data_IF_709601483062
#
_entry.id   IF_709601483062
#
_cell.length_a   1.000
_cell.length_b   1.000
_cell.length_c   1.000
_cell.angle_alpha   90.00
_cell.angle_beta   90.00
_cell.angle_gamma   90.00
#
_symmetry.space_group_name_H-M   'P 1'
#
loop_
_entity.id
_entity.type
_entity.pdbx_description
1 polymer ?
#
# COMPACT_ATOMS: atom_id res chain seq x y z
N UNK A 1 -19.86 -14.34 30.23
CA UNK A 1 -19.21 -15.13 28.98
C UNK A 1 -20.02 -15.50 27.82
N UNK A 2 -21.36 -14.96 27.75
CA UNK A 2 -22.02 -15.76 26.58
C UNK A 2 -22.47 -14.47 25.86
N UNK A 3 -22.20 -13.51 25.47
CA UNK A 3 -22.39 -12.50 24.85
C UNK A 3 -21.53 -12.02 23.27
N UNK A 4 -20.31 -12.70 23.53
CA UNK A 4 -19.79 -12.61 22.61
C UNK A 4 -19.49 -13.43 21.83
N UNK A 5 -20.04 -14.71 22.07
CA UNK A 5 -20.32 -15.66 21.33
C UNK A 5 -21.68 -15.78 20.03
N UNK A 6 -22.29 -14.99 20.15
CA UNK A 6 -23.73 -14.73 19.08
C UNK A 6 -23.02 -13.87 17.77
N UNK A 7 -21.91 -13.30 17.52
CA UNK A 7 -21.11 -11.91 17.04
C UNK A 7 -20.69 -12.55 15.47
N UNK A 8 -19.65 -13.49 16.08
CA UNK A 8 -18.83 -14.15 15.30
C UNK A 8 -18.99 -14.84 14.07
N UNK A 9 -20.16 -15.68 14.34
CA UNK A 9 -20.72 -17.20 13.47
C UNK A 9 -21.43 -16.12 12.25
N UNK A 10 -22.20 -14.60 12.74
CA UNK A 10 -22.64 -14.35 11.31
C UNK A 10 -21.85 -13.47 10.68
N UNK A 11 -20.42 -12.82 11.13
CA UNK A 11 -19.47 -12.35 10.19
C UNK A 11 -18.61 -13.46 9.45
N UNK A 12 -18.38 -14.57 9.96
CA UNK A 12 -17.74 -15.50 8.60
C UNK A 12 -18.67 -16.34 7.96
N UNK A 13 -19.75 -16.43 8.26
CA UNK A 13 -21.23 -16.69 7.44
C UNK A 13 -21.33 -15.64 6.21
N UNK A 14 -20.91 -14.49 6.60
CA UNK A 14 -21.34 -13.38 5.57
C UNK A 14 -20.51 -12.90 4.62
N UNK A 15 -19.30 -13.56 5.10
CA UNK A 15 -17.92 -13.33 3.94
C UNK A 15 -17.95 -14.97 3.12
N UNK A 16 -18.26 -15.64 3.19
CA UNK A 16 -18.21 -17.13 2.32
C UNK A 16 -19.37 -16.69 0.81
N UNK A 17 -20.48 -15.88 1.04
CA UNK A 17 -21.00 -15.70 0.73
C UNK A 17 -20.60 -14.39 -0.63
N UNK A 18 -19.89 -13.37 -0.07
CA UNK A 18 -19.16 -12.51 -0.83
C UNK A 18 -18.44 -12.91 -1.58
N UNK A 19 -17.16 -13.66 -1.27
CA UNK A 19 -16.23 -14.36 -1.71
C UNK A 19 -16.64 -14.87 -3.51
N UNK A 20 -17.86 -15.53 -3.32
CA UNK A 20 -18.48 -16.50 -4.68
C UNK A 20 -19.19 -15.29 -5.22
N UNK A 21 -19.65 -14.31 -4.80
CA UNK A 21 -20.20 -13.23 -5.77
C UNK A 21 -18.76 -12.84 -7.06
N UNK A 22 -17.61 -12.72 -6.32
CA UNK A 22 -16.56 -12.40 -6.55
C UNK A 22 -16.07 -13.19 -7.84
N UNK A 23 -16.17 -14.65 -8.16
CA UNK A 23 -15.88 -15.57 -9.00
C UNK A 23 -17.26 -15.91 -9.85
N UNK A 24 -18.17 -14.86 -9.58
CA UNK A 24 -19.28 -15.45 -10.71
C UNK A 24 -20.16 -14.09 -11.20
N UNK A 25 -19.76 -13.61 -12.07
CA UNK A 25 -21.55 -12.71 -12.50
C UNK A 25 -21.25 -12.73 -14.26
N UNK A 26 -21.93 -13.79 -14.49
CA UNK A 26 -22.44 -13.41 -15.91
C UNK A 26 -23.84 -12.29 -15.74
N UNK A 27 -24.15 -10.98 -16.15
CA UNK A 27 -24.68 -9.90 -16.55
C UNK A 27 -26.33 -10.48 -16.43
N UNK A 28 -26.79 -10.02 -14.84
CA UNK A 28 -28.34 -10.15 -15.09
C UNK A 28 -28.66 -8.77 -14.52
N UNK A 29 -29.80 -8.25 -14.92
CA UNK A 29 -30.60 -7.10 -14.42
C UNK A 29 -30.89 -7.14 -12.81
N UNK A 30 -31.25 -5.78 -12.49
CA UNK A 30 -31.39 -5.44 -11.28
C UNK A 30 -32.63 -5.16 -10.85
N UNK A 31 -33.35 -5.18 -9.64
CA UNK A 31 -34.74 -4.82 -9.05
C UNK A 31 -34.45 -4.33 -7.89
N UNK A 32 -34.70 -3.25 -7.53
CA UNK A 32 -34.61 -2.50 -6.11
C UNK A 32 -35.21 -2.99 -5.06
N UNK A 33 -34.26 -3.37 -3.99
CA UNK A 33 -34.19 -3.02 -2.60
C UNK A 33 -33.55 -4.34 -2.33
N UNK A 34 -32.28 -3.77 -1.50
CA UNK A 34 -31.88 -4.18 -0.21
C UNK A 34 -30.30 -3.37 -0.13
N UNK A 35 -30.21 -3.02 1.33
CA UNK A 35 -29.40 -1.68 1.83
C UNK A 35 -28.28 -3.05 2.65
N UNK A 36 -27.30 -2.42 2.73
CA UNK A 36 -26.04 -2.11 4.03
C UNK A 36 -25.59 -3.73 4.07
N UNK A 37 -24.29 -3.72 3.35
CA UNK A 37 -22.97 -4.00 4.37
C UNK A 37 -21.63 -4.89 3.77
N UNK A 38 -21.01 -4.06 2.90
CA UNK A 38 -19.79 -4.60 2.37
C UNK A 38 -19.27 -3.40 1.51
N UNK A 39 -17.93 -3.32 1.39
CA UNK A 39 -16.94 -1.97 0.91
C UNK A 39 -17.63 -2.23 -0.27
N UNK A 40 -18.92 -1.26 -0.40
CA UNK A 40 -19.50 -0.96 -1.83
C UNK A 40 -18.73 -0.83 -3.02
N UNK A 41 -18.53 -1.19 -4.46
CA UNK A 41 -17.93 -0.99 -5.19
C UNK A 41 -18.25 0.44 -5.87
N UNK A 42 -18.84 1.36 -4.93
CA UNK A 42 -19.03 3.02 -5.45
C UNK A 42 -17.63 3.71 -4.47
N UNK A 43 -16.55 2.78 -3.30
CA UNK A 43 -15.70 3.65 -3.29
C UNK A 43 -14.44 3.44 -4.21
N UNK A 44 -14.72 2.36 -4.66
CA UNK A 44 -13.34 1.92 -5.86
C UNK A 44 -13.62 3.08 -7.19
N UNK A 45 -14.98 3.11 -7.86
CA UNK A 45 -15.23 4.11 -8.25
C UNK A 45 -15.20 5.38 -7.88
N UNK A 46 -14.57 5.55 -6.89
CA UNK A 46 -14.06 7.09 -6.30
C UNK A 46 -12.80 7.06 -6.69
N UNK A 47 -12.04 6.08 -6.99
CA UNK A 47 -10.40 6.17 -7.31
C UNK A 47 -10.43 6.41 -8.81
N UNK A 48 -11.53 6.24 -9.91
CA UNK A 48 -11.66 6.73 -10.95
C UNK A 48 -12.37 7.76 -11.43
N UNK A 49 -13.40 8.50 -10.08
CA UNK A 49 -13.58 9.59 -10.48
C UNK A 49 -12.99 10.83 -9.62
N UNK A 50 -11.89 10.75 -8.55
CA UNK A 50 -11.36 11.87 -8.28
C UNK A 50 -9.71 12.27 -8.95
N UNK A 51 -9.45 10.75 -10.12
CA UNK A 51 -8.72 11.58 -10.75
C UNK A 51 -8.87 12.05 -11.98
N UNK A 52 -10.08 11.59 -12.54
CA UNK A 52 -11.03 13.07 -13.63
C UNK A 52 -11.11 14.10 -12.92
N UNK A 53 -11.66 14.13 -11.79
CA UNK A 53 -12.12 15.56 -10.89
C UNK A 53 -10.83 15.98 -10.24
N UNK A 54 -9.43 15.49 -10.22
CA UNK A 54 -8.32 16.10 -10.14
C UNK A 54 -7.88 16.71 -11.20
N UNK A 55 -7.97 16.18 -12.42
CA UNK A 55 -7.75 16.39 -13.28
C UNK A 55 -8.58 17.41 -14.10
N UNK A 56 -9.99 17.54 -13.81
CA UNK A 56 -10.76 18.32 -14.53
C UNK A 56 -10.88 19.95 -13.98
N UNK A 57 -10.00 19.95 -12.11
CA UNK A 57 -9.90 20.89 -12.17
C UNK A 57 -8.58 21.36 -11.81
N UNK A 58 -7.64 20.61 -12.52
CA UNK A 58 -6.01 20.81 -12.89
C UNK A 58 -6.48 21.17 -14.71
N UNK A 59 -6.68 20.71 -16.03
CA UNK A 59 -7.55 20.94 -17.23
C UNK A 59 -7.99 22.19 -16.92
N UNK A 60 -9.15 22.40 -16.44
CA UNK A 60 -9.42 23.69 -15.99
C UNK A 60 -8.77 24.97 -16.20
N UNK A 61 -7.57 24.20 -15.48
CA UNK A 61 -6.74 25.38 -15.25
C UNK A 61 -5.18 25.46 -15.35
N UNK A 62 -5.04 24.64 -16.78
CA UNK A 62 -3.58 24.36 -16.99
C UNK A 62 -2.14 24.01 -16.38
N UNK A 63 -2.74 23.09 -15.42
CA UNK A 63 -1.88 22.56 -14.65
C UNK A 63 -1.09 21.48 -15.21
N UNK A 64 -1.31 20.71 -16.04
CA UNK A 64 -0.84 19.78 -16.70
C UNK A 64 0.19 20.01 -18.14
N UNK A 65 0.52 21.09 -18.36
CA UNK A 65 2.13 21.21 -19.43
C UNK A 65 2.72 22.12 -18.22
N UNK A 66 2.36 22.26 -17.16
CA UNK A 66 3.55 23.02 -16.39
C UNK A 66 4.88 22.32 -16.97
N UNK A 67 5.21 22.73 -18.09
CA UNK A 67 6.84 22.52 -19.04
C UNK A 67 8.04 23.21 -17.57
N UNK A 68 8.45 22.66 -17.32
CA UNK A 68 9.66 22.01 -16.00
C UNK A 68 10.67 22.11 -16.75
N UNK A 69 10.83 22.73 -17.84
CA UNK A 69 12.14 23.15 -18.21
C UNK A 69 13.16 23.69 -17.65
N UNK A 70 12.75 24.19 -16.91
CA UNK A 70 13.51 24.89 -15.58
C UNK A 70 14.34 23.86 -14.31
N UNK A 71 14.21 22.85 -14.28
CA UNK A 71 15.18 21.50 -14.06
C UNK A 71 16.14 21.29 -14.22
N UNK A 72 16.25 20.97 -15.67
CA UNK A 72 17.88 21.68 -16.57
C UNK A 72 17.88 23.32 -17.15
N UNK A 73 17.34 23.49 -16.66
CA UNK A 73 17.63 25.16 -16.64
C UNK A 73 18.18 26.04 -14.61
N UNK A 74 18.44 24.82 -13.98
CA UNK A 74 18.82 25.93 -13.11
C UNK A 74 20.15 26.11 -13.42
N UNK A 75 20.72 27.11 -13.30
CA UNK A 75 22.21 27.66 -13.42
C UNK A 75 23.29 26.49 -13.22
N UNK A 76 23.97 26.08 -14.20
CA UNK A 76 24.80 25.31 -14.29
C UNK A 76 25.89 25.37 -12.79
N UNK A 77 25.55 26.69 -12.44
CA UNK A 77 25.95 27.42 -11.01
C UNK A 77 25.39 26.46 -10.15
N UNK A 78 26.34 25.96 -9.03
CA UNK A 78 25.36 25.45 -7.70
C UNK A 78 25.22 26.45 -6.92
N UNK A 79 24.84 27.95 -7.24
CA UNK A 79 24.22 29.13 -6.62
C UNK A 79 22.97 29.28 -6.72
N UNK A 80 22.10 28.72 -6.55
CA UNK A 80 20.78 28.53 -6.86
C UNK A 80 20.95 28.38 -4.96
N UNK A 81 20.57 29.86 -4.07
CA UNK A 81 20.19 29.51 -2.98
C UNK A 81 19.00 29.05 -2.42
N UNK A 82 19.07 28.10 -1.30
CA UNK A 82 17.66 27.73 -1.09
C UNK A 82 16.62 28.62 -0.84
N UNK A 83 16.38 30.21 -0.60
CA UNK A 83 15.48 31.08 -0.62
C UNK A 83 14.97 31.14 -2.12
N UNK A 84 15.84 30.49 -3.14
CA UNK A 84 15.55 30.69 -4.61
C UNK A 84 14.33 30.06 -5.03
N UNK A 85 15.14 28.41 -4.20
CA UNK A 85 14.36 27.01 -4.39
C UNK A 85 13.03 26.98 -4.20
N UNK A 86 12.50 27.65 -2.67
CA UNK A 86 11.59 27.71 -2.33
C UNK A 86 10.81 28.28 -2.96
N UNK A 87 11.25 29.61 -3.23
CA UNK A 87 10.28 30.44 -3.92
C UNK A 87 9.87 30.22 -5.50
N UNK A 88 10.70 29.22 -6.18
CA UNK A 88 10.74 28.69 -7.51
C UNK A 88 9.62 27.79 -7.09
N UNK A 89 9.53 26.88 -6.20
CA UNK A 89 8.30 25.93 -6.29
C UNK A 89 7.04 26.44 -6.31
N UNK A 90 7.17 27.73 -4.83
CA UNK A 90 5.96 28.39 -4.57
C UNK A 90 5.18 28.94 -6.28
N UNK A 91 6.45 29.02 -6.78
CA UNK A 91 5.62 30.34 -8.02
C UNK A 91 5.03 28.95 -9.16
N UNK A 92 5.98 28.30 -9.24
CA UNK A 92 5.66 26.81 -10.41
C UNK A 92 4.37 26.17 -9.92
N UNK A 93 4.34 25.88 -8.79
CA UNK A 93 2.83 25.31 -7.88
C UNK A 93 1.87 26.06 -7.75
N UNK A 94 1.79 27.30 -7.59
CA UNK A 94 0.85 28.38 -7.33
C UNK A 94 -0.90 27.55 -7.95
N UNK A 95 -1.06 27.30 -8.71
CA UNK A 95 -2.16 26.66 -9.09
C UNK A 95 -2.54 25.58 -8.22
N UNK A 96 -1.77 24.73 -7.79
CA UNK A 96 -2.39 23.48 -7.05
C UNK A 96 -1.96 24.01 -5.56
N UNK A 97 -1.68 25.15 -5.43
CA UNK A 97 -1.78 26.09 -3.99
C UNK A 97 -3.35 26.62 -3.61
N UNK A 98 -3.39 26.84 -4.55
CA UNK A 98 -4.50 27.84 -4.38
C UNK A 98 -6.17 27.34 -5.04
N UNK A 99 -5.65 25.72 -5.78
CA UNK A 99 -6.78 24.85 -5.53
C UNK A 99 -7.60 24.61 -4.60
N UNK A 100 -8.95 25.31 -4.98
CA UNK A 100 -10.23 25.42 -3.35
C UNK A 100 -10.16 23.96 -2.52
N UNK A 101 -10.64 23.34 -4.34
CA UNK A 101 -11.16 21.95 -3.66
C UNK A 101 -10.07 20.98 -3.35
N UNK A 102 -9.23 21.57 -3.16
CA UNK A 102 -7.47 20.32 -3.17
C UNK A 102 -8.03 19.73 -1.74
N UNK A 103 -8.37 20.26 -0.52
CA UNK A 103 -8.59 19.94 0.73
C UNK A 103 -10.18 19.24 0.60
N UNK A 104 -10.84 19.89 0.32
CA UNK A 104 -12.35 19.63 0.67
C UNK A 104 -12.89 17.94 0.15
N UNK A 105 -12.53 17.68 -1.33
CA UNK A 105 -12.26 17.03 -2.36
C UNK A 105 -11.33 15.46 -2.32
N UNK A 106 -10.43 16.47 -2.65
CA UNK A 106 -9.13 15.58 -3.32
C UNK A 106 -8.55 14.62 -1.80
N UNK A 107 -7.99 15.51 -0.99
CA UNK A 107 -7.63 15.09 0.40
C UNK A 107 -8.52 14.08 0.91
N UNK A 108 -10.06 14.69 1.06
CA UNK A 108 -10.71 13.84 1.71
C UNK A 108 -11.00 12.42 1.02
N UNK A 109 -11.14 12.62 -0.64
CA UNK A 109 -11.35 11.08 -1.25
C UNK A 109 -10.19 10.35 -0.95
N UNK A 110 -8.99 10.67 -1.62
CA UNK A 110 -7.94 9.83 -0.60
C UNK A 110 -7.67 9.65 0.53
N UNK A 111 -8.17 10.53 1.45
CA UNK A 111 -8.46 9.98 2.82
C UNK A 111 -9.13 8.67 3.41
N UNK A 112 -10.17 8.80 2.47
CA UNK A 112 -11.41 7.76 2.34
C UNK A 112 -10.42 6.13 1.64
N UNK A 113 -9.73 6.57 0.90
CA UNK A 113 -9.72 4.94 -0.08
C UNK A 113 -8.17 4.83 1.01
N UNK A 114 -7.47 5.50 1.61
CA UNK A 114 -6.47 5.45 2.33
C UNK A 114 -7.02 4.48 3.73
N UNK A 115 -7.91 5.13 4.33
CA UNK A 115 -8.57 4.46 5.52
C UNK A 115 -9.11 2.94 5.03
N UNK A 116 -9.90 2.95 3.72
CA UNK A 116 -9.89 1.55 3.28
C UNK A 116 -8.91 0.56 3.56
N UNK A 117 -7.96 0.67 2.68
CA UNK A 117 -6.39 0.01 2.50
C UNK A 117 -5.56 -0.24 4.06
N UNK A 118 -5.89 0.34 4.96
CA UNK A 118 -5.67 0.62 5.97
C UNK A 118 -6.34 -0.77 6.75
N UNK A 119 -7.70 0.08 6.87
CA UNK A 119 -8.73 -1.19 7.21
C UNK A 119 -8.95 -2.93 7.38
N UNK A 120 -8.48 -2.85 5.43
CA UNK A 120 -7.68 -4.03 5.10
C UNK A 120 -6.54 -4.75 5.94
N UNK A 121 -5.88 -4.14 6.29
CA UNK A 121 -4.85 -4.62 6.47
C UNK A 121 -4.71 -4.65 8.09
N UNK A 122 -5.26 -3.86 8.77
CA UNK A 122 -5.71 -4.19 10.73
C UNK A 122 -6.47 -5.25 10.62
N UNK A 123 -7.58 -5.97 9.78
CA UNK A 123 -8.35 -6.91 9.97
C UNK A 123 -7.92 -7.57 9.53
N UNK A 124 -7.12 -8.00 8.54
CA UNK A 124 -5.99 -9.17 8.11
C UNK A 124 -5.25 -9.52 9.62
N UNK A 125 -4.37 -8.48 10.12
CA UNK A 125 -3.86 -8.52 11.31
C UNK A 125 -3.85 -9.07 12.94
N UNK A 126 -5.68 -8.67 12.73
CA UNK A 126 -6.47 -9.07 14.01
C UNK A 126 -6.51 -10.61 13.67
N UNK A 127 -7.15 -10.76 12.79
CA UNK A 127 -7.65 -12.09 12.05
C UNK A 127 -6.49 -13.22 12.74
N UNK A 128 -5.35 -12.57 12.33
CA UNK A 128 -3.92 -13.42 11.94
C UNK A 128 -3.74 -13.95 13.38
N UNK A 129 -4.22 -12.71 15.04
CA UNK A 129 -3.38 -13.27 16.20
C UNK A 129 -4.70 -14.09 16.42
N UNK A 130 -6.12 -13.63 15.98
CA UNK A 130 -7.41 -14.74 16.38
C UNK A 130 -6.70 -16.34 15.87
N UNK A 131 -6.51 -16.65 14.70
CA UNK A 131 -6.04 -18.03 14.16
C UNK A 131 -5.39 -18.38 15.21
N UNK A 132 -3.69 -17.68 15.24
CA UNK A 132 -2.63 -18.38 15.52
C UNK A 132 -3.52 -18.51 17.20
N UNK A 133 -4.19 -17.81 17.84
CA UNK A 133 -4.71 -18.21 19.44
C UNK A 133 -5.43 -19.61 19.32
N UNK A 134 -6.27 -19.97 18.06
CA UNK A 134 -7.14 -20.91 18.16
C UNK A 134 -6.44 -22.14 17.66
N UNK A 135 -5.77 -22.15 17.03
CA UNK A 135 -3.84 -23.12 16.59
C UNK A 135 -3.61 -23.64 18.08
N UNK A 136 -3.05 -22.61 18.55
CA UNK A 136 -2.31 -23.24 19.92
C UNK A 136 -3.05 -23.88 20.90
N UNK A 137 -4.54 -23.68 20.82
CA UNK A 137 -5.51 -24.28 21.73
C UNK A 137 -5.75 -25.77 21.15
N UNK A 138 -6.02 -25.94 19.76
CA UNK A 138 -5.35 -27.21 19.09
C UNK A 138 -4.94 -27.66 19.20
N UNK A 139 -3.54 -27.44 19.48
CA UNK A 139 -2.37 -28.08 19.35
C UNK A 139 -2.06 -29.48 20.17
N UNK A 140 -2.51 -29.63 20.90
CA UNK A 140 -2.92 -30.40 21.97
C UNK A 140 -3.18 -31.53 21.31
N UNK A 141 -4.45 -31.65 20.80
CA UNK A 141 -5.27 -32.58 19.96
C UNK A 141 -5.16 -32.69 18.28
N UNK A 142 -4.38 -31.93 18.00
CA UNK A 142 -3.69 -32.55 16.80
C UNK A 142 -2.76 -32.75 16.69
N UNK A 143 -1.78 -33.28 18.11
CA UNK A 143 -0.33 -33.98 18.42
C UNK A 143 0.86 -32.88 17.68
N UNK A 144 0.24 -31.41 17.74
CA UNK A 144 1.48 -30.50 17.83
C UNK A 144 1.90 -30.56 18.93
N UNK A 145 3.13 -30.67 19.03
CA UNK A 145 4.22 -30.12 20.20
C UNK A 145 5.10 -29.40 20.25
N UNK A 146 5.55 -28.74 20.89
CA UNK A 146 6.57 -27.61 21.07
C UNK A 146 7.77 -28.41 21.65
N UNK A 147 9.09 -27.70 20.79
CA UNK A 147 10.34 -28.21 21.15
C UNK A 147 10.76 -28.31 22.18
N UNK A 148 11.14 -29.38 23.08
CA UNK A 148 11.50 -29.15 24.26
C UNK A 148 13.05 -29.06 24.80
N UNK A 149 13.55 -28.75 25.92
CA UNK A 149 14.66 -28.73 26.18
C UNK A 149 15.55 -30.25 26.41
N UNK A 150 16.69 -30.02 26.11
CA UNK A 150 17.59 -31.69 26.16
C UNK A 150 18.75 -31.17 27.25
N UNK A 151 18.72 -32.13 27.80
CA UNK A 151 19.77 -31.98 28.51
C UNK A 151 21.53 -33.05 27.63
N UNK A 152 22.09 -32.80 28.15
CA UNK A 152 23.75 -33.07 27.65
C UNK A 152 23.65 -34.75 27.70
N UNK A 153 24.12 -35.46 26.18
CA UNK A 153 23.89 -36.43 26.26
C UNK A 153 22.55 -37.54 25.81
N UNK A 154 21.14 -36.63 25.80
CA UNK A 154 20.00 -36.80 25.75
C UNK A 154 19.93 -36.67 23.85
N UNK A 155 18.99 -37.40 22.90
CA UNK A 155 18.43 -36.90 21.38
C UNK A 155 17.04 -36.76 21.82
N UNK A 156 17.34 -35.23 20.79
CA UNK A 156 15.54 -34.79 20.78
C UNK A 156 15.00 -35.69 20.19
N UNK A 157 14.70 -36.36 19.31
CA UNK A 157 14.05 -37.60 18.62
C UNK A 157 13.62 -38.31 19.78
N UNK A 158 14.14 -38.96 20.62
CA UNK A 158 13.97 -39.91 21.49
C UNK A 158 13.13 -39.14 22.88
N UNK A 159 13.08 -37.95 22.91
CA UNK A 159 12.75 -36.90 23.86
C UNK A 159 11.37 -36.68 23.62
N UNK A 160 10.97 -36.22 21.97
CA UNK A 160 9.99 -35.99 21.30
C UNK A 160 9.04 -37.31 21.00
N UNK A 161 9.69 -38.19 21.14
CA UNK A 161 8.60 -39.58 20.36
C UNK A 161 8.09 -39.94 21.76
N UNK A 162 8.86 -40.13 23.24
CA UNK A 162 8.63 -39.85 24.54
C UNK A 162 7.23 -39.22 24.95
N UNK A 163 7.35 -37.86 24.64
CA UNK A 163 6.21 -37.02 24.61
C UNK A 163 5.15 -36.90 24.25
N UNK A 164 5.16 -37.08 23.11
CA UNK A 164 4.18 -37.87 21.81
C UNK A 164 3.73 -39.05 22.48
N UNK A 165 4.11 -39.88 23.12
CA UNK A 165 3.41 -41.00 23.69
C UNK A 165 2.84 -40.63 24.82
N UNK A 166 3.41 -39.87 25.49
CA UNK A 166 2.68 -39.41 26.99
C UNK A 166 1.24 -38.70 26.58
N UNK A 167 1.14 -37.62 25.27
CA UNK A 167 0.02 -37.03 24.99
C UNK A 167 -0.80 -37.98 24.02
N UNK A 168 -0.52 -38.86 23.60
CA UNK A 168 -0.96 -39.83 22.48
C UNK A 168 -2.42 -39.88 22.91
N UNK A 169 -3.22 -39.77 24.51
CA UNK A 169 -4.74 -40.02 24.34
C UNK A 169 -5.36 -38.69 24.26
N UNK A 170 -4.38 -37.65 23.96
CA UNK A 170 -5.44 -36.40 23.20
C UNK A 170 -5.40 -36.28 22.12
N UNK A 171 -5.22 -36.94 21.03
CA UNK A 171 -5.26 -36.85 19.62
C UNK A 171 -6.24 -37.74 19.32
N UNK A 172 -6.97 -36.36 18.80
CA UNK A 172 -8.78 -36.11 18.78
C UNK A 172 -9.27 -37.71 17.54
N UNK A 173 -8.79 -37.36 16.32
CA UNK A 173 -8.82 -38.11 15.32
C UNK A 173 -8.73 -39.36 15.62
N UNK A 174 -7.82 -39.99 15.79
CA UNK A 174 -7.00 -41.37 15.79
C UNK A 174 -7.72 -42.40 17.21
N UNK A 175 -8.76 -41.60 18.30
CA UNK A 175 -8.89 -42.14 19.60
C UNK A 175 -10.52 -41.80 19.16
N UNK A 176 -11.01 -41.33 17.99
CA UNK A 176 -12.51 -41.09 17.39
C UNK A 176 -12.66 -42.49 16.22
N UNK A 177 -11.68 -42.47 15.65
CA UNK A 177 -11.10 -43.37 14.88
C UNK A 177 -11.55 -44.94 15.58
N UNK A 178 -10.61 -45.33 16.36
CA UNK A 178 -10.87 -46.32 17.16
C UNK A 178 -11.89 -47.00 17.70
N UNK A 179 -12.62 -45.98 18.58
CA UNK A 179 -13.96 -45.92 19.23
C UNK A 179 -15.44 -45.23 19.11
N UNK A 180 -15.36 -44.53 17.77
CA UNK A 180 -16.41 -43.89 17.28
C UNK A 180 -17.01 -44.69 16.35
N UNK A 181 -18.34 -44.17 15.53
CA UNK A 181 -19.33 -44.85 14.74
C UNK A 181 -18.33 -43.85 13.09
N UNK A 182 -18.86 -44.50 12.02
CA UNK A 182 -18.70 -44.21 10.85
C UNK A 182 -18.51 -42.51 10.64
N UNK A 183 -20.04 -42.11 11.51
CA UNK A 183 -20.56 -40.54 11.18
C UNK A 183 -19.48 -39.79 11.51
N UNK A 184 -19.61 -40.53 13.33
CA UNK A 184 -18.27 -39.61 13.82
C UNK A 184 -17.10 -39.19 13.56
N UNK A 185 -16.34 -40.51 13.11
CA UNK A 185 -15.03 -40.21 12.15
C UNK A 185 -15.17 -39.57 11.17
N UNK A 186 -15.85 -39.39 10.10
CA UNK A 186 -16.04 -38.22 9.28
C UNK A 186 -16.80 -37.03 9.32
N UNK A 187 -16.61 -36.77 10.38
CA UNK A 187 -17.14 -35.33 11.35
C UNK A 187 -16.08 -34.78 11.60
N UNK A 188 -15.29 -35.51 12.65
CA UNK A 188 -14.07 -35.35 13.07
C UNK A 188 -13.03 -35.01 12.34
N UNK A 189 -12.46 -35.83 11.01
CA UNK A 189 -11.59 -35.50 10.07
C UNK A 189 -12.07 -33.95 9.02
N UNK A 190 -13.00 -33.69 9.40
CA UNK A 190 -13.69 -32.20 8.53
C UNK A 190 -13.13 -31.92 9.22
N UNK A 191 -13.70 -31.71 10.68
CA UNK A 191 -13.48 -30.43 11.91
C UNK A 191 -11.81 -30.67 12.37
N UNK A 192 -11.16 -31.30 11.50
CA UNK A 192 -9.50 -31.42 11.82
C UNK A 192 -8.83 -30.74 11.15
N UNK A 193 -9.33 -30.87 9.50
CA UNK A 193 -9.12 -30.20 8.67
C UNK A 193 -9.30 -28.28 8.45
N UNK A 194 -10.77 -28.22 8.96
CA UNK A 194 -11.51 -26.79 9.30
C UNK A 194 -9.88 -25.78 10.66
N UNK A 195 -10.00 -27.02 11.60
CA UNK A 195 -9.16 -26.37 12.57
C UNK A 195 -7.74 -26.18 11.97
N UNK A 196 -7.07 -27.10 11.24
CA UNK A 196 -5.83 -27.00 10.97
C UNK A 196 -5.33 -25.59 9.71
N UNK A 197 -6.13 -25.96 9.13
CA UNK A 197 -6.45 -24.85 8.09
C UNK A 197 -6.61 -23.76 8.04
N UNK A 198 -5.87 -22.42 8.44
CA UNK A 198 -6.34 -21.20 8.66
C UNK A 198 -5.26 -20.29 7.58
N UNK A 199 -5.81 -19.06 7.81
CA UNK A 199 -5.32 -18.10 6.48
C UNK A 199 -3.92 -17.89 6.98
N UNK A 200 -3.45 -17.48 8.44
CA UNK A 200 -2.28 -17.39 9.48
C UNK A 200 -0.94 -18.62 8.57
N UNK A 201 -1.49 -19.21 7.90
CA UNK A 201 -0.52 -20.77 7.71
C UNK A 201 -0.03 -20.43 6.39
N UNK A 202 0.31 -19.42 5.61
CA UNK A 202 0.67 -18.93 4.68
C UNK A 202 0.18 -17.99 3.82
N UNK A 203 -1.13 -17.59 3.65
CA UNK A 203 -2.23 -16.65 2.70
C UNK A 203 -1.46 -15.18 3.38
N UNK A 204 -2.11 -14.84 2.48
CA UNK A 204 -2.52 -13.00 2.43
C UNK A 204 -3.44 -12.20 2.35
N UNK A 205 -4.74 -11.76 2.37
CA UNK A 205 -5.30 -11.06 1.79
C UNK A 205 -5.24 -9.94 1.24
N UNK A 206 -3.97 -9.07 1.92
CA UNK A 206 -3.97 -7.48 1.55
C UNK A 206 -3.01 -7.58 0.15
N UNK A 207 -2.34 -8.69 0.10
CA UNK A 207 -1.49 -8.68 -0.97
C UNK A 207 -2.59 -8.97 -2.54
N UNK A 208 -3.74 -9.71 -2.34
CA UNK A 208 -4.77 -9.50 -3.86
C UNK A 208 -5.69 -8.96 -3.49
N UNK A 209 -6.12 -7.57 -2.60
CA UNK A 209 -6.57 -6.54 -2.79
C UNK A 209 -5.86 -5.65 -3.10
N UNK A 210 -4.43 -5.23 -2.87
CA UNK A 210 -3.83 -4.71 -3.64
C UNK A 210 -3.24 -4.70 -4.51
N UNK A 211 -3.34 -6.08 -5.49
CA UNK A 211 -3.38 -6.53 -6.87
C UNK A 211 -4.95 -6.47 -7.40
N UNK A 212 -5.78 -6.41 -6.75
CA UNK A 212 -7.02 -5.81 -7.10
C UNK A 212 -7.01 -4.03 -7.44
N UNK A 213 -6.55 -3.43 -6.58
CA UNK A 213 -6.37 -2.14 -6.25
C UNK A 213 -5.65 -1.52 -7.55
N UNK A 214 -4.44 -2.12 -8.02
CA UNK A 214 -3.53 -1.74 -9.41
C UNK A 214 -4.41 -2.02 -10.87
N UNK A 215 -5.45 -3.25 -10.46
CA UNK A 215 -6.30 -3.33 -11.99
C UNK A 215 -7.26 -2.35 -12.08
N UNK A 216 -7.47 -1.45 -11.00
CA UNK A 216 -8.29 -0.17 -11.04
C UNK A 216 -7.51 0.94 -11.42
N UNK A 217 -6.12 0.85 -11.76
CA UNK A 217 -5.01 1.80 -12.26
C UNK A 217 -4.50 1.93 -13.54
N UNK A 218 -5.51 1.47 -14.85
CA UNK A 218 -5.36 1.08 -16.24
C UNK A 218 -5.19 2.29 -17.18
N UNK A 219 -5.83 3.25 -16.59
CA UNK A 219 -5.96 4.68 -17.33
C UNK A 219 -4.82 5.22 -17.52
N UNK A 220 -4.47 5.27 -18.78
CA UNK A 220 -2.91 5.92 -19.42
C UNK A 220 -2.26 6.95 -18.35
N UNK A 221 -3.56 8.00 -18.31
CA UNK A 221 -2.88 8.82 -17.43
C UNK A 221 -2.15 8.84 -16.10
N UNK A 222 -2.61 8.04 -15.25
CA UNK A 222 -1.15 7.52 -14.36
C UNK A 222 0.11 7.33 -14.88
N UNK A 223 0.10 7.07 -15.42
CA UNK A 223 2.04 6.63 -16.39
C UNK A 223 2.22 7.87 -17.25
N UNK A 224 1.45 8.74 -17.50
CA UNK A 224 1.59 9.64 -19.12
C UNK A 224 2.32 8.97 -19.79
N UNK A 225 2.68 9.58 -21.25
CA UNK A 225 3.32 9.73 -22.59
C UNK A 225 4.51 8.26 -22.20
N UNK A 226 5.44 7.61 -23.34
CA UNK A 226 6.27 7.80 -23.15
C UNK A 226 7.17 8.41 -23.08
N UNK A 227 8.43 8.12 -22.38
CA UNK A 227 8.95 9.40 -22.13
C UNK A 227 10.13 9.25 -23.71
N UNK A 228 10.29 10.89 -23.53
CA UNK A 228 11.11 11.65 -24.61
C UNK A 228 12.54 11.25 -24.94
N UNK A 229 13.37 10.94 -23.89
CA UNK A 229 14.88 9.97 -23.93
C UNK A 229 15.39 8.47 -24.17
N UNK A 230 13.88 8.40 -24.13
CA UNK A 230 13.32 6.45 -24.16
C UNK A 230 13.52 6.07 -22.68
N UNK A 231 14.07 6.69 -21.77
CA UNK A 231 14.16 6.07 -20.34
C UNK A 231 13.32 6.39 -19.66
N UNK A 232 13.25 7.45 -18.92
CA UNK A 232 12.28 7.64 -17.92
C UNK A 232 12.02 9.64 -17.90
N UNK A 233 11.10 10.16 -17.45
CA UNK A 233 10.37 11.45 -16.96
C UNK A 233 11.44 12.07 -16.04
N UNK A 234 12.04 13.24 -16.62
CA UNK A 234 13.22 13.70 -15.51
C UNK A 234 12.76 15.00 -14.87
N UNK A 235 11.86 16.08 -16.30
CA UNK A 235 11.40 16.98 -15.92
C UNK A 235 10.02 17.51 -15.70
N UNK A 236 9.56 16.21 -16.87
CA UNK A 236 7.85 16.44 -17.00
C UNK A 236 7.41 15.80 -16.01
N UNK A 237 5.88 16.64 -15.63
CA UNK A 237 4.97 16.53 -14.75
C UNK A 237 3.56 15.53 -15.22
N UNK A 238 4.04 14.29 -15.64
CA UNK A 238 3.23 13.74 -16.82
C UNK A 238 2.94 12.39 -15.66
N UNK A 239 3.26 11.78 -14.82
CA UNK A 239 3.39 10.78 -14.42
C UNK A 239 2.60 11.18 -13.15
N UNK A 240 1.70 10.63 -12.08
CA UNK A 240 1.04 10.37 -10.81
C UNK A 240 1.81 11.09 -9.64
N UNK A 241 3.36 10.58 -9.66
CA UNK A 241 3.85 10.62 -8.69
C UNK A 241 4.55 12.35 -8.38
N UNK A 242 4.22 12.63 -9.62
CA UNK A 242 5.33 14.23 -9.79
C UNK A 242 3.68 15.32 -9.11
N UNK A 243 2.36 14.91 -9.55
CA UNK A 243 1.19 15.33 -9.06
C UNK A 243 1.31 15.01 -7.37
N UNK A 244 1.78 13.89 -6.89
CA UNK A 244 1.50 13.68 -5.32
C UNK A 244 3.16 14.79 -5.31
N UNK A 245 3.93 14.86 -5.51
CA UNK A 245 5.13 15.60 -5.05
C UNK A 245 4.45 17.06 -4.98
N UNK A 246 3.61 17.44 -6.15
CA UNK A 246 2.89 18.93 -5.56
C UNK A 246 2.67 18.98 -4.31
N UNK A 247 0.72 17.98 -4.21
CA UNK A 247 -0.01 17.94 -3.23
C UNK A 247 0.80 17.47 -2.00
N UNK A 248 2.21 17.06 -1.50
CA UNK A 248 3.08 16.95 -0.87
C UNK A 248 3.54 18.54 -0.39
N UNK A 249 4.28 19.20 -1.41
CA UNK A 249 4.43 20.73 -1.57
C UNK A 249 3.66 21.31 -0.53
N UNK A 250 2.32 21.38 -1.01
CA UNK A 250 1.28 21.75 -0.30
C UNK A 250 0.56 20.94 1.36
N UNK A 251 1.00 20.37 1.74
CA UNK A 251 0.42 19.97 3.30
C UNK A 251 1.84 20.11 3.87
N UNK A 252 3.29 19.94 3.28
CA UNK A 252 4.14 20.54 3.92
C UNK A 252 4.06 21.98 4.48
N UNK A 253 3.32 23.03 3.97
CA UNK A 253 3.44 24.16 4.25
C UNK A 253 2.62 24.25 5.37
N UNK A 254 3.48 25.35 6.37
CA UNK A 254 3.41 25.34 8.16
C UNK A 254 2.08 26.15 8.05
N UNK A 255 1.16 26.00 8.89
CA UNK A 255 -0.16 26.55 8.68
C UNK A 255 -0.09 27.61 10.20
N UNK A 256 -1.03 28.52 10.61
CA UNK A 256 -0.62 29.10 11.63
C UNK A 256 -1.18 28.71 12.78
N UNK A 257 -0.53 29.34 13.83
CA UNK A 257 -0.92 28.38 15.22
C UNK A 257 -2.54 27.99 15.80
N UNK A 258 -3.36 28.93 15.06
CA UNK A 258 -4.69 28.28 14.97
C UNK A 258 -5.29 27.39 14.25
N UNK A 259 -4.63 26.85 12.84
CA UNK A 259 -5.55 26.38 11.85
C UNK A 259 -5.02 24.81 11.90
N UNK A 260 -5.67 24.45 11.95
CA UNK A 260 -5.59 22.40 11.36
C UNK A 260 -4.49 22.38 10.50
N UNK A 261 -3.59 21.62 10.81
CA UNK A 261 -2.74 21.10 9.99
C UNK A 261 -3.33 19.47 9.31
N UNK A 262 -2.85 19.05 8.03
CA UNK A 262 -3.31 18.03 7.30
C UNK A 262 -3.31 16.68 8.55
N UNK A 263 -2.51 16.31 8.80
CA UNK A 263 -2.38 15.13 9.58
C UNK A 263 -3.72 15.41 10.69
N UNK A 264 -3.87 16.90 11.13
CA UNK A 264 -4.97 16.82 12.29
C UNK A 264 -6.25 16.59 11.21
N UNK A 265 -5.99 17.01 10.44
CA UNK A 265 -7.92 16.66 9.42
C UNK A 265 -7.75 15.35 8.78
N UNK A 266 -6.80 14.73 8.51
CA UNK A 266 -6.77 13.14 7.67
C UNK A 266 -5.91 12.53 7.92
N UNK A 267 -5.16 12.23 9.02
CA UNK A 267 -4.62 11.58 9.65
C UNK A 267 -3.80 10.40 8.62
N UNK A 268 -3.45 9.48 8.68
CA UNK A 268 -2.36 8.92 7.95
C UNK A 268 -3.00 8.41 6.77
N UNK A 269 -4.26 8.52 6.82
CA UNK A 269 -5.11 7.45 5.82
C UNK A 269 -4.64 8.48 4.35
N UNK A 270 -4.63 9.93 4.46
CA UNK A 270 -4.18 10.38 2.79
C UNK A 270 -2.90 9.77 2.55
N UNK A 271 -1.69 10.05 3.24
CA UNK A 271 -0.75 9.33 2.53
C UNK A 271 -0.55 8.04 2.38
N UNK A 272 -1.27 7.43 3.25
CA UNK A 272 -1.65 5.78 2.67
C UNK A 272 -2.02 5.53 1.53
N UNK A 273 -3.00 6.41 1.25
CA UNK A 273 -3.65 6.57 -0.33
C UNK A 273 -2.43 6.44 -1.70
N UNK A 274 -2.09 8.32 -1.09
CA UNK A 274 -0.98 8.37 -2.22
C UNK A 274 0.46 7.54 -2.09
N UNK A 275 0.95 6.74 -1.28
CA UNK A 275 2.10 5.85 -1.07
C UNK A 275 1.26 4.62 -2.24
N UNK A 276 -0.24 4.24 -1.74
CA UNK A 276 -0.03 3.30 -2.36
C UNK A 276 -0.32 3.46 -4.07
N UNK A 277 -1.13 4.42 -4.59
CA UNK A 277 -0.82 4.28 -5.80
C UNK A 277 0.08 4.34 -6.42
N UNK A 278 1.60 5.04 -5.94
CA UNK A 278 2.72 5.42 -6.29
C UNK A 278 3.38 4.09 -5.97
N UNK A 279 3.43 3.09 -5.44
CA UNK A 279 3.98 1.55 -5.57
C UNK A 279 3.42 1.09 -6.33
N UNK A 280 1.98 1.02 -6.50
CA UNK A 280 1.11 0.05 -7.34
C UNK A 280 1.33 0.25 -8.78
N UNK A 281 1.60 1.82 -9.05
CA UNK A 281 2.30 1.86 -10.02
C UNK A 281 3.75 1.85 -10.37
N UNK A 282 4.39 1.20 -9.77
CA UNK A 282 6.49 1.14 -9.68
C UNK A 282 6.61 2.70 -10.10
N UNK A 283 6.25 3.32 -9.50
CA UNK A 283 7.25 4.90 -9.63
C UNK A 283 7.27 5.54 -8.40
N UNK A 284 7.53 4.80 -7.19
CA UNK A 284 8.49 5.09 -6.25
C UNK A 284 9.71 5.33 -6.13
N UNK A 285 10.55 4.51 -7.18
CA UNK A 285 12.26 4.85 -7.39
C UNK A 285 12.29 6.47 -7.69
N UNK A 286 11.50 7.23 -8.29
CA UNK A 286 11.35 8.26 -9.50
C UNK A 286 10.64 9.00 -8.25
N UNK A 287 9.78 8.80 -7.43
CA UNK A 287 9.02 9.58 -6.98
C UNK A 287 10.25 10.07 -5.59
N UNK A 288 11.12 9.36 -5.02
CA UNK A 288 12.09 9.44 -3.89
C UNK A 288 13.13 10.64 -4.97
N UNK A 289 13.25 10.11 -6.12
CA UNK A 289 14.68 11.10 -6.73
C UNK A 289 14.05 12.43 -7.13
N UNK A 290 12.80 12.86 -7.32
CA UNK A 290 12.17 13.88 -8.12
C UNK A 290 11.29 14.69 -6.89
N UNK A 291 11.08 14.17 -6.25
CA UNK A 291 10.68 14.98 -4.80
C UNK A 291 10.57 16.34 -4.61
N UNK A 292 9.71 17.39 -4.70
CA UNK A 292 10.40 18.92 -4.56
C UNK A 292 10.52 19.22 -3.09
N UNK A 293 9.79 18.31 -2.32
CA UNK A 293 10.10 18.76 -0.72
C UNK A 293 12.05 17.50 -0.38
N UNK A 294 11.59 16.58 -0.84
CA UNK A 294 12.88 15.94 -0.64
C UNK A 294 14.41 16.50 -1.18
N UNK A 295 14.05 17.00 -2.20
CA UNK A 295 14.99 18.14 -3.14
C UNK A 295 15.33 19.23 -1.77
N UNK A 296 13.89 19.99 -1.48
CA UNK A 296 14.31 21.39 -0.39
C UNK A 296 14.86 20.82 0.44
N UNK A 297 14.46 19.84 0.97
CA UNK A 297 14.92 19.59 2.51
C UNK A 297 16.53 19.15 2.52
N UNK A 298 17.17 18.41 0.93
CA UNK A 298 18.46 18.03 0.68
C UNK A 298 19.53 19.45 0.38
N UNK A 299 18.56 20.18 0.26
CA UNK A 299 19.57 21.38 -0.11
C UNK A 299 19.57 22.66 1.29
N UNK A 300 18.60 22.31 2.26
CA UNK A 300 18.36 23.14 3.19
C UNK A 300 19.16 22.59 4.37
N UNK A 301 19.47 21.24 4.42
CA UNK A 301 20.50 20.67 5.08
C UNK A 301 22.19 20.94 4.63
N UNK A 302 22.52 21.50 3.31
CA UNK A 302 23.22 21.37 3.06
C UNK A 302 23.85 23.23 3.50
N UNK A 303 22.64 23.75 3.25
CA UNK A 303 23.33 25.37 3.52
C UNK A 303 22.95 26.26 5.05
N UNK A 304 21.92 25.14 5.59
CA UNK A 304 21.95 25.85 6.96
C UNK A 304 20.59 26.72 7.15
N UNK A 305 20.58 27.25 6.23
CA UNK A 305 19.83 28.73 6.00
C UNK A 305 18.48 28.74 6.90
N UNK A 306 17.91 29.70 7.10
CA UNK A 306 16.30 29.50 8.30
C UNK A 306 16.03 31.25 8.18
N UNK A 307 15.33 31.17 6.67
CA UNK A 307 14.13 32.55 6.44
C UNK A 307 13.09 32.34 6.27
N UNK A 308 12.84 33.63 6.01
CA UNK A 308 11.06 33.21 6.08
C UNK A 308 10.57 33.67 4.14
N UNK A 309 10.61 32.83 3.88
CA UNK A 309 9.98 33.45 2.40
C UNK A 309 8.64 33.00 1.86
N UNK A 310 7.52 34.00 1.27
CA UNK A 310 6.16 33.68 1.27
C UNK A 310 5.45 33.40 2.53
N UNK A 311 5.62 33.83 3.65
CA UNK A 311 5.45 34.11 4.84
C UNK A 311 5.40 32.24 5.48
N UNK A 312 6.52 31.43 4.54
CA UNK A 312 6.43 30.02 5.40
C UNK A 312 8.09 29.80 5.92
N UNK A 313 7.85 29.56 7.02
CA UNK A 313 9.45 29.44 7.58
C UNK A 313 10.32 28.47 7.75
N UNK A 314 10.79 28.39 6.50
CA UNK A 314 11.47 27.61 6.10
C UNK A 314 12.47 25.98 6.64
N UNK A 315 12.78 26.50 8.20
CA UNK A 315 13.48 25.33 8.88
C UNK A 315 11.91 24.18 9.64
N UNK A 316 10.84 25.06 9.63
CA UNK A 316 9.30 24.72 9.90
C UNK A 316 8.97 24.16 8.59
N UNK A 317 9.21 24.32 7.88
CA UNK A 317 8.98 23.98 6.43
C UNK A 317 9.57 22.27 6.32
N UNK A 318 11.06 22.27 6.50
CA UNK A 318 12.25 21.54 6.57
C UNK A 318 11.44 20.26 7.34
N UNK A 319 11.40 20.43 8.84
CA UNK A 319 10.72 19.57 9.77
C UNK A 319 9.53 18.96 9.29
N UNK A 320 8.89 19.44 9.06
CA UNK A 320 7.69 18.99 8.34
C UNK A 320 7.97 17.78 7.07
N UNK A 321 8.38 18.55 6.19
CA UNK A 321 9.31 17.52 4.91
C UNK A 321 9.60 15.83 5.63
N UNK A 322 10.64 16.35 6.68
CA UNK A 322 11.21 15.45 7.07
C UNK A 322 10.72 14.69 7.90
N UNK A 323 9.30 14.98 8.61
CA UNK A 323 8.11 14.00 9.28
C UNK A 323 7.95 13.14 8.38
N UNK A 324 6.89 13.84 7.38
CA UNK A 324 6.40 13.23 5.46
C UNK A 324 7.20 12.57 5.31
N UNK A 325 8.07 12.80 4.94
CA UNK A 325 9.61 11.57 4.28
C UNK A 325 9.70 9.96 5.22
N UNK A 326 9.66 10.02 6.60
CA UNK A 326 9.69 9.59 7.35
C UNK A 326 8.45 8.50 7.23
N UNK A 327 7.35 9.15 7.33
CA UNK A 327 6.00 7.83 7.14
C UNK A 327 6.36 7.72 5.89
N UNK A 328 6.39 8.11 4.97
CA UNK A 328 5.79 7.63 3.41
C UNK A 328 6.83 6.52 3.38
N UNK A 329 8.23 6.79 3.76
CA UNK A 329 9.06 5.74 3.99
C UNK A 329 8.70 4.54 4.26
N UNK A 330 7.88 4.48 5.98
CA UNK A 330 7.61 3.40 6.53
C UNK A 330 6.08 2.85 5.69
N UNK A 331 5.36 3.50 4.73
CA UNK A 331 4.39 3.26 4.20
C UNK A 331 4.62 2.42 3.22
N UNK A 332 5.77 2.67 2.46
CA UNK A 332 6.52 2.24 1.06
C UNK A 332 6.80 1.27 1.69
N UNK A 333 7.73 0.55 2.74
CA UNK A 333 8.44 -0.19 3.12
C UNK A 333 7.35 -1.66 3.40
N UNK A 334 6.31 -1.24 3.93
CA UNK A 334 5.10 -2.03 4.59
C UNK A 334 4.67 -2.61 2.94
N UNK A 335 4.35 -1.34 2.30
CA UNK A 335 3.35 -1.68 0.79
C UNK A 335 4.34 -2.70 -0.06
N UNK A 336 5.65 -2.90 -0.36
CA UNK A 336 6.95 -3.33 -0.85
C UNK A 336 6.87 -4.75 -0.29
N UNK A 337 7.18 -4.94 1.06
CA UNK A 337 6.69 -6.63 1.78
C UNK A 337 5.32 -7.27 1.08
N UNK A 338 4.75 -6.64 1.02
CA UNK A 338 3.32 -7.47 0.51
C UNK A 338 3.47 -7.45 -1.45
N UNK A 339 3.74 -6.76 -2.00
CA UNK A 339 4.33 -6.73 -2.98
C UNK A 339 5.13 -7.75 -3.67
N UNK A 340 6.53 -8.11 -3.64
CA UNK A 340 7.12 -9.01 -3.37
C UNK A 340 6.72 -10.30 -3.40
N UNK A 341 5.55 -10.55 -2.44
CA UNK A 341 5.57 -12.16 -2.76
C UNK A 341 4.55 -12.50 -3.68
N UNK A 342 3.81 -11.25 -4.15
CA UNK A 342 2.74 -11.15 -5.60
C UNK A 342 3.90 -11.94 -6.94
N UNK A 343 5.17 -11.29 -6.55
CA UNK A 343 6.16 -11.39 -7.79
C UNK A 343 7.03 -12.73 -8.11
N UNK A 344 6.86 -13.11 -7.04
CA UNK A 344 7.52 -14.67 -7.12
C UNK A 344 6.81 -15.75 -7.58
N UNK A 345 5.71 -15.66 -7.28
CA UNK A 345 4.73 -16.78 -8.24
C UNK A 345 4.67 -16.47 -9.75
N UNK A 346 5.32 -15.41 -10.38
CA UNK A 346 5.01 -15.38 -11.82
C UNK A 346 6.91 -15.94 -12.62
N UNK A 347 7.09 -17.13 -12.63
CA UNK A 347 8.63 -17.74 -13.16
C UNK A 347 9.05 -17.29 -14.59
N UNK A 348 8.54 -15.85 -14.58
CA UNK A 348 9.25 -15.41 -16.22
C UNK A 348 10.54 -14.61 -15.19
N UNK A 349 11.19 -14.53 -16.10
CA UNK A 349 12.79 -14.14 -15.98
C UNK A 349 12.15 -12.36 -16.19
N UNK A 350 12.62 -11.30 -15.15
CA UNK A 350 12.32 -10.14 -15.05
C UNK A 350 12.74 -8.91 -16.36
N UNK A 351 12.49 -9.50 -17.21
CA UNK A 351 12.57 -9.06 -18.59
C UNK A 351 13.20 -7.60 -18.57
N UNK A 352 14.24 -6.81 -18.24
CA UNK A 352 14.91 -5.82 -17.96
C UNK A 352 15.06 -5.42 -19.14
N UNK A 353 14.30 -3.92 -19.46
CA UNK A 353 14.81 -3.34 -20.44
C UNK A 353 16.33 -2.86 -20.94
N UNK A 354 16.99 -3.48 -21.86
CA UNK A 354 18.65 -2.99 -22.36
C UNK A 354 18.15 -2.00 -23.23
N UNK A 355 19.64 -1.48 -22.98
CA UNK A 355 19.94 -0.21 -24.11
C UNK A 355 21.04 -0.59 -25.10
N UNK A 356 21.01 -0.43 -26.52
CA UNK A 356 21.89 -0.81 -27.24
C UNK A 356 23.15 0.06 -27.14
N UNK A 357 24.37 -0.29 -27.07
CA UNK A 357 25.71 0.44 -27.26
C UNK A 357 25.77 1.67 -28.58
N UNK A 358 26.57 2.27 -28.62
CA UNK A 358 26.82 3.07 -29.75
C UNK A 358 27.44 2.60 -31.31
N UNK A 359 26.53 2.07 -32.28
CA UNK A 359 26.78 1.69 -33.10
C UNK A 359 27.85 2.17 -33.93
N UNK A 360 28.89 1.74 -34.59
CA UNK A 360 29.23 1.98 -35.47
C UNK A 360 29.12 2.76 -36.93
N UNK A 361 29.17 3.96 -37.26
CA UNK A 361 28.77 4.01 -39.13
C UNK A 361 29.23 3.06 -39.73
N UNK A 362 30.01 2.35 -39.59
CA UNK A 362 30.42 1.40 -40.90
C UNK A 362 29.60 -0.08 -40.71
N UNK A 363 28.68 -0.18 -39.60
CA UNK A 363 28.33 -1.73 -39.09
C UNK A 363 26.62 -0.77 -39.74
N UNK A 364 26.70 0.45 -39.60
CA UNK A 364 24.77 1.37 -39.73
C UNK A 364 24.19 0.97 -41.04
N UNK A 365 25.17 0.54 -42.45
CA UNK A 365 24.50 1.13 -43.80
C UNK A 365 24.37 -0.75 -43.80
N UNK A 366 24.62 -1.98 -43.08
CA UNK A 366 24.80 -2.97 -43.18
C UNK A 366 23.62 -3.83 -42.45
N UNK A 367 22.51 -3.09 -41.88
CA UNK A 367 21.62 -3.29 -41.08
C UNK A 367 20.23 -2.82 -41.76
#
# INVERSE_FOLDING_TARGET
>A
MAVISMSVSSVSNGMVPALRELQGTKLVNEGPGKSHLGPSLRETHGLSLCYPRVRSGATAQSVFPVNLTAQGQLPTDCSVHLPGILEFFHHQLKDIIEYAELKTDVFQSLREVGNAILFCLLIEQALSQEEVCDLLHAAPFQNILPRVYIKEGERLEVRMKRLEAKYAPLHLVPLIERLGTPQQIAIAREGDLLTKERLCCGLSMFEVILTRIRSYLQDPIWRGPPPTNGVMHVDECVEFHRLWSAMQFVYCIPVGTNEFTAEQCFGDGLNWAGCSIIVLLGQQRRFDLFDFCYHLLKVQRQDGKDEIIKNVPLKKMADRIRKYQILNNEVFAILNKYMKSVETDSSTVEHVRCFQPPIHQSLATTC
#
